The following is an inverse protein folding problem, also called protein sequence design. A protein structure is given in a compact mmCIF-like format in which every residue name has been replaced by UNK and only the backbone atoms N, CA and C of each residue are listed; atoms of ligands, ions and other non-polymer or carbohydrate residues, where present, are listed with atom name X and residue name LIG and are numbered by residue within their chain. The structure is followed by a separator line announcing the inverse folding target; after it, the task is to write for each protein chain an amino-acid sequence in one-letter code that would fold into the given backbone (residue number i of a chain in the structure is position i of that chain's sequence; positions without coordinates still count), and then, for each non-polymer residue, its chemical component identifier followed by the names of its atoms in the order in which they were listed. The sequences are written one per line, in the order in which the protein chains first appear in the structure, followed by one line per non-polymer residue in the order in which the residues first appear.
data_IF_738338422657
#
_entry.id   IF_738338422657
#
_cell.length_a   1.000
_cell.length_b   1.000
_cell.length_c   1.000
_cell.angle_alpha   90.00
_cell.angle_beta   90.00
_cell.angle_gamma   90.00
#
_symmetry.space_group_name_H-M   'P 1'
#
loop_
_entity.id
_entity.type
_entity.pdbx_description
1 polymer ?
#
# COMPACT_ATOMS: atom_id res chain seq x y z
N UNK A 1 34.27 -10.34 -17.24
CA UNK A 1 32.91 -9.14 -17.84
C UNK A 1 33.58 -8.05 -16.94
N UNK A 2 33.67 -7.01 -18.06
CA UNK A 2 33.21 -5.47 -17.46
C UNK A 2 32.15 -4.84 -17.28
N UNK A 3 31.18 -4.98 -16.56
CA UNK A 3 30.32 -4.37 -16.22
C UNK A 3 29.83 -2.74 -16.18
N UNK A 4 29.45 -2.27 -17.13
CA UNK A 4 29.72 -0.80 -17.24
C UNK A 4 28.68 -0.19 -16.08
N UNK A 5 29.54 0.82 -15.67
CA UNK A 5 28.73 1.90 -14.48
C UNK A 5 27.20 1.86 -15.14
N UNK A 6 26.27 1.87 -14.24
CA UNK A 6 24.98 2.22 -14.71
C UNK A 6 24.43 3.81 -14.53
N UNK A 7 23.92 4.19 -15.97
CA UNK A 7 23.57 5.37 -16.57
C UNK A 7 22.76 6.08 -15.42
N UNK A 8 22.60 7.54 -14.95
CA UNK A 8 21.58 7.85 -14.24
C UNK A 8 20.57 8.28 -14.91
N UNK A 9 19.33 7.92 -14.24
CA UNK A 9 17.87 8.43 -15.68
C UNK A 9 17.14 8.93 -15.09
N UNK A 10 16.72 9.61 -15.52
CA UNK A 10 15.50 11.24 -15.14
C UNK A 10 14.22 10.07 -14.55
N UNK A 11 13.60 10.11 -13.21
CA UNK A 11 12.53 9.39 -12.59
C UNK A 11 11.24 9.62 -13.40
N UNK A 12 10.68 10.58 -14.55
CA UNK A 12 9.52 11.67 -15.39
C UNK A 12 9.85 10.53 -16.26
N UNK A 13 11.13 10.29 -17.11
CA UNK A 13 11.49 9.33 -18.12
C UNK A 13 10.98 7.86 -17.88
N UNK A 14 11.18 7.35 -16.63
CA UNK A 14 10.70 5.97 -16.23
C UNK A 14 9.29 5.37 -16.77
N UNK A 15 9.19 4.27 -17.62
CA UNK A 15 7.95 3.76 -17.80
C UNK A 15 8.02 2.54 -16.94
N UNK A 16 6.41 1.73 -16.78
CA UNK A 16 5.85 1.23 -15.79
C UNK A 16 6.74 -0.28 -16.86
N UNK A 17 7.00 -1.31 -15.56
CA UNK A 17 7.66 -2.82 -16.19
C UNK A 17 6.62 -3.47 -16.56
N UNK A 18 7.24 -4.20 -17.56
CA UNK A 18 6.55 -5.62 -18.32
C UNK A 18 5.71 -5.73 -17.30
N UNK A 19 4.03 -6.32 -17.74
CA UNK A 19 3.36 -7.33 -17.07
C UNK A 19 4.03 -8.69 -17.77
N UNK A 20 4.12 -9.25 -16.45
CA UNK A 20 4.88 -10.17 -15.95
C UNK A 20 4.16 -12.03 -15.61
N UNK A 21 2.47 -11.34 -14.91
CA UNK A 21 1.47 -12.27 -14.69
C UNK A 21 0.31 -11.83 -15.75
N UNK A 22 -0.17 -12.48 -17.16
CA UNK A 22 -0.91 -12.32 -18.07
C UNK A 22 -2.52 -12.45 -17.54
N UNK A 23 -2.42 -13.23 -16.21
CA UNK A 23 -4.02 -13.07 -15.64
C UNK A 23 -3.68 -13.56 -13.69
N UNK A 24 -4.37 -13.07 -13.24
CA UNK A 24 -4.55 -13.50 -11.62
C UNK A 24 -5.22 -14.40 -11.46
N UNK A 25 -5.32 -15.72 -10.62
CA UNK A 25 -6.28 -15.99 -10.05
C UNK A 25 -7.51 -15.72 -9.13
N UNK A 26 -8.64 -16.51 -10.08
CA UNK A 26 -9.71 -14.98 -9.21
C UNK A 26 -9.71 -14.86 -7.57
N UNK A 27 -9.28 -15.87 -6.86
CA UNK A 27 -9.42 -15.55 -5.25
C UNK A 27 -8.51 -13.92 -5.44
N UNK A 28 -7.21 -13.99 -6.23
CA UNK A 28 -6.37 -12.59 -5.80
C UNK A 28 -7.32 -11.76 -6.39
N UNK A 29 -7.97 -11.81 -7.64
CA UNK A 29 -9.12 -10.67 -7.78
C UNK A 29 -9.73 -10.29 -6.60
N UNK A 30 -10.57 -10.60 -6.47
CA UNK A 30 -11.85 -10.98 -5.20
C UNK A 30 -10.66 -9.70 -3.97
N UNK A 31 -9.24 -10.50 -4.11
CA UNK A 31 -9.13 -9.74 -2.65
C UNK A 31 -8.74 -8.14 -3.14
N UNK A 32 -8.27 -8.13 -4.57
CA UNK A 32 -7.78 -6.47 -4.98
C UNK A 32 -9.36 -6.00 -4.78
N UNK A 33 -10.16 -6.08 -5.13
CA UNK A 33 -11.29 -5.94 -5.39
C UNK A 33 -11.95 -5.28 -3.73
N UNK A 34 -11.69 -5.90 -3.39
CA UNK A 34 -11.86 -5.76 -1.46
C UNK A 34 -10.50 -4.90 -1.09
N UNK A 35 -9.90 -4.36 -1.30
CA UNK A 35 -8.78 -3.56 -1.25
C UNK A 35 -9.13 -2.31 -1.82
N UNK A 36 -9.59 -2.43 -2.63
CA UNK A 36 -10.16 -0.90 -3.81
C UNK A 36 -11.11 -0.27 -3.34
N UNK A 37 -12.22 -1.10 -2.99
CA UNK A 37 -13.23 -1.04 -2.27
C UNK A 37 -13.12 0.17 -0.72
N UNK A 38 -11.87 -0.16 0.15
CA UNK A 38 -11.62 0.29 1.48
C UNK A 38 -10.58 1.23 0.82
N UNK A 39 -9.18 1.46 0.21
CA UNK A 39 -8.71 2.67 0.32
C UNK A 39 -8.66 2.83 -1.44
N UNK A 40 -8.55 2.61 -2.42
CA UNK A 40 -8.92 2.89 -3.88
C UNK A 40 -9.18 4.38 -4.65
N UNK A 41 -9.89 4.79 -3.67
CA UNK A 41 -10.36 6.38 -3.92
C UNK A 41 -9.02 7.70 -3.34
N UNK A 42 -8.01 6.76 -2.57
CA UNK A 42 -6.82 7.39 -2.05
C UNK A 42 -5.54 7.41 -3.12
N UNK A 43 -5.33 5.99 -3.58
CA UNK A 43 -4.52 5.38 -4.60
C UNK A 43 -4.68 5.68 -5.73
N UNK A 44 -5.64 6.97 -6.49
CA UNK A 44 -5.99 7.58 -7.93
C UNK A 44 -5.60 6.53 -8.59
N UNK A 45 -5.79 5.39 -8.97
CA UNK A 45 -6.31 4.46 -9.71
C UNK A 45 -7.46 3.94 -9.65
N UNK A 46 -8.44 3.38 -11.00
CA UNK A 46 -9.00 2.84 -11.46
C UNK A 46 -8.97 1.17 -10.74
N UNK A 47 -10.04 0.58 -10.46
CA UNK A 47 -9.78 -0.77 -10.12
C UNK A 47 -8.67 -2.14 -11.06
N UNK A 48 -9.32 -1.43 -12.48
CA UNK A 48 -8.37 -2.08 -13.81
C UNK A 48 -7.13 -1.51 -13.62
N UNK A 49 -6.53 -0.57 -13.28
CA UNK A 49 -4.87 0.00 -12.92
C UNK A 49 -4.29 -0.40 -12.07
N UNK A 50 -5.17 -0.75 -10.82
CA UNK A 50 -4.78 -1.52 -9.87
C UNK A 50 -4.63 -3.09 -10.02
N UNK A 51 -5.28 -3.65 -10.83
CA UNK A 51 -5.12 -4.75 -10.69
C UNK A 51 -4.11 -5.43 -11.88
N UNK A 52 -3.59 -4.28 -13.08
CA UNK A 52 -2.38 -4.32 -13.48
C UNK A 52 -1.42 -3.88 -12.66
N UNK A 53 -1.20 -2.62 -11.68
CA UNK A 53 -0.38 -2.84 -10.54
C UNK A 53 -0.03 -4.24 -10.28
N UNK A 54 -0.77 -5.21 -9.82
CA UNK A 54 0.00 -6.66 -9.49
C UNK A 54 0.04 -7.79 -10.46
N UNK A 55 -0.36 -7.32 -11.50
CA UNK A 55 0.28 -8.26 -12.91
C UNK A 55 1.51 -7.86 -12.82
N UNK A 56 2.66 -7.17 -12.59
CA UNK A 56 3.90 -6.18 -13.01
C UNK A 56 4.38 -6.84 -12.02
N UNK A 57 3.97 -7.73 -10.81
CA UNK A 57 4.87 -7.75 -9.76
C UNK A 57 5.83 -9.68 -9.80
N UNK A 58 6.36 -9.63 -9.22
CA UNK A 58 7.24 -11.07 -9.28
C UNK A 58 6.45 -12.04 -8.60
N UNK A 59 5.70 -11.78 -7.53
CA UNK A 59 5.39 -12.48 -6.23
C UNK A 59 3.49 -11.62 -6.20
N UNK A 60 2.47 -11.94 -6.99
CA UNK A 60 1.61 -10.82 -7.01
C UNK A 60 0.74 -11.42 -5.68
N UNK A 61 0.95 -13.23 -5.24
CA UNK A 61 0.05 -12.98 -3.82
C UNK A 61 0.46 -12.50 -2.71
N UNK A 62 2.23 -12.32 -2.69
CA UNK A 62 2.89 -11.20 -1.59
C UNK A 62 2.14 -9.79 -1.80
N UNK A 63 2.17 -9.22 -2.56
CA UNK A 63 2.11 -7.87 -3.05
C UNK A 63 0.73 -7.81 -2.36
N UNK A 64 -0.28 -9.07 -2.87
CA UNK A 64 -1.68 -8.59 -2.08
C UNK A 64 -1.76 -8.91 -0.71
N UNK A 65 -1.48 -9.29 -0.24
CA UNK A 65 -0.90 -9.78 1.60
C UNK A 65 -0.76 -8.56 2.11
N UNK A 66 -0.09 -7.78 1.50
CA UNK A 66 0.73 -6.76 1.95
C UNK A 66 -0.21 -5.41 2.02
N UNK A 67 -1.10 -5.31 0.75
CA UNK A 67 -2.25 -4.67 0.74
C UNK A 67 -3.25 -4.98 1.66
N UNK A 68 -3.50 -6.31 1.18
CA UNK A 68 -4.78 -6.77 2.26
C UNK A 68 -4.59 -6.45 4.23
N UNK A 69 -2.75 -6.41 4.55
CA UNK A 69 -2.80 -5.74 5.72
C UNK A 69 -2.88 -4.24 5.59
N UNK A 70 -1.92 -3.19 4.89
CA UNK A 70 -2.52 -2.46 4.49
C UNK A 70 -3.88 -1.76 5.02
N UNK A 71 -4.90 -2.26 4.31
CA UNK A 71 -6.25 -1.78 4.04
C UNK A 71 -6.76 -2.34 5.80
N UNK A 72 -6.94 -3.87 6.17
CA UNK A 72 -6.70 -4.18 7.94
C UNK A 72 -6.71 -2.94 8.95
N UNK A 73 -5.31 -2.68 8.46
CA UNK A 73 -4.36 -1.80 9.64
C UNK A 73 -5.64 0.08 9.33
N UNK A 74 -5.37 0.31 8.02
CA UNK A 74 -6.45 1.28 8.06
C UNK A 74 -8.07 1.56 8.46
N UNK A 75 -8.78 0.36 8.26
CA UNK A 75 -9.91 -0.08 8.99
C UNK A 75 -9.49 -0.13 10.78
N UNK A 76 -8.74 -0.75 11.15
CA UNK A 76 -8.73 -0.66 12.61
C UNK A 76 -8.18 0.40 13.62
N UNK A 77 -7.50 1.29 12.56
CA UNK A 77 -7.33 2.58 13.16
C UNK A 77 -8.52 3.60 13.01
N UNK A 78 -9.52 3.38 12.04
CA UNK A 78 -10.66 4.32 11.95
C UNK A 78 -11.65 3.69 13.12
N UNK A 79 -11.67 2.50 13.09
CA UNK A 79 -12.65 1.88 14.30
C UNK A 79 -12.59 2.37 15.30
N UNK A 80 -11.14 2.10 15.84
CA UNK A 80 -10.62 2.48 17.22
C UNK A 80 -10.12 4.07 17.76
N UNK A 81 -10.22 4.70 16.83
CA UNK A 81 -9.83 5.58 16.87
C UNK A 81 -10.89 7.04 16.36
N UNK A 82 -11.38 7.29 15.74
CA UNK A 82 -12.22 8.06 14.77
C UNK A 82 -13.60 7.49 14.58
N UNK A 83 -13.90 6.17 15.02
CA UNK A 83 -15.41 5.46 15.46
C UNK A 83 -16.12 5.61 14.15
N UNK A 84 -15.29 5.47 12.69
CA UNK A 84 -16.39 5.62 11.34
C UNK A 84 -16.18 6.83 10.74
N UNK A 85 -15.55 8.29 11.43
CA UNK A 85 -15.79 9.00 10.44
C UNK A 85 -14.30 9.11 9.51
N UNK A 86 -14.40 9.74 8.50
CA UNK A 86 -13.16 9.67 7.39
C UNK A 86 -13.00 11.29 7.54
N UNK A 87 -11.61 11.62 7.62
CA UNK A 87 -10.78 12.53 7.78
C UNK A 87 -11.11 13.19 5.65
N UNK A 88 -10.92 14.66 6.20
CA UNK A 88 -10.24 15.09 4.68
C UNK A 88 -9.78 14.39 3.68
N UNK A 89 -10.06 13.93 2.11
CA UNK A 89 -9.30 12.88 1.46
C UNK A 89 -7.34 13.07 1.60
N UNK A 90 -6.51 14.10 1.78
CA UNK A 90 -5.57 14.69 2.04
C UNK A 90 -4.87 14.15 3.17
N UNK A 91 -5.57 13.98 4.07
CA UNK A 91 -5.43 13.57 5.23
C UNK A 91 -5.33 12.27 5.34
N UNK A 92 -6.50 11.52 4.49
CA UNK A 92 -6.66 10.05 4.26
C UNK A 92 -5.45 9.34 3.82
N UNK A 93 -5.46 10.35 2.86
CA UNK A 93 -3.83 9.76 1.95
C UNK A 93 -2.85 9.67 2.26
N UNK A 94 -2.35 11.05 3.71
CA UNK A 94 -1.51 10.79 4.49
C UNK A 94 -1.41 9.53 5.59
N UNK A 95 -2.75 9.11 6.33
CA UNK A 95 -2.59 7.87 7.19
C UNK A 95 -2.19 6.48 5.89
N UNK A 96 -2.55 6.84 4.54
CA UNK A 96 -2.20 5.25 3.58
C UNK A 96 -1.09 5.55 3.21
N UNK A 97 -0.36 6.89 2.96
CA UNK A 97 1.30 6.60 3.06
C UNK A 97 2.10 6.25 4.28
N UNK A 98 1.83 6.60 5.25
CA UNK A 98 2.17 6.21 6.60
C UNK A 98 2.17 4.77 6.36
N UNK A 99 1.19 4.27 6.36
CA UNK A 99 0.72 2.86 6.80
C UNK A 99 1.59 1.86 5.04
N UNK A 100 1.75 2.51 4.17
CA UNK A 100 3.07 1.97 3.25
C UNK A 100 4.35 2.07 3.60
N UNK A 101 4.48 3.30 4.35
CA UNK A 101 6.14 3.22 4.62
C UNK A 101 6.24 1.70 5.90
N UNK A 102 5.30 1.89 6.55
CA UNK A 102 5.49 0.81 7.60
C UNK A 102 5.52 -0.54 7.31
N UNK A 103 4.75 -0.74 6.08
CA UNK A 103 4.63 -2.02 5.47
C UNK A 103 6.16 -2.25 4.61
N UNK A 104 6.71 -1.16 4.61
CA UNK A 104 8.15 -1.67 4.16
C UNK A 104 9.32 -1.68 5.58
N UNK A 105 8.79 -1.98 6.45
CA UNK A 105 9.43 -1.80 7.82
C UNK A 105 10.06 -0.46 8.29
N UNK A 106 9.36 0.26 8.31
CA UNK A 106 9.62 1.85 8.33
C UNK A 106 8.83 2.11 10.17
N UNK A 107 9.61 1.89 10.77
CA UNK A 107 9.36 1.95 12.67
C UNK A 107 9.52 3.50 13.00
N UNK A 108 10.39 3.81 12.33
CA UNK A 108 10.36 5.19 13.23
C UNK A 108 9.10 6.38 12.78
N UNK A 109 8.86 6.67 13.38
CA UNK A 109 7.49 7.42 13.35
C UNK A 109 7.36 8.92 13.15
N UNK A 110 8.52 9.42 12.96
CA UNK A 110 9.14 10.85 12.29
C UNK A 110 9.15 10.97 10.99
N UNK A 111 9.19 9.79 10.24
CA UNK A 111 9.34 9.55 8.87
C UNK A 111 8.62 9.09 7.70
N UNK A 112 7.35 8.94 9.18
CA UNK A 112 6.16 8.99 8.76
C UNK A 112 4.91 9.39 7.99
N UNK A 113 5.68 11.05 7.80
CA UNK A 113 4.57 12.02 7.32
C UNK A 113 3.63 12.12 8.28
N UNK A 114 3.00 12.10 9.07
CA UNK A 114 1.85 12.16 10.00
C UNK A 114 2.26 12.50 11.55
N UNK A 115 1.30 13.13 12.51
CA UNK A 115 1.85 13.84 13.68
C UNK A 115 2.27 12.12 14.62
N UNK A 116 3.06 12.30 15.18
CA UNK A 116 3.74 11.04 15.86
C UNK A 116 2.48 10.37 16.51
N UNK A 117 1.76 10.96 17.47
CA UNK A 117 0.80 10.25 17.91
C UNK A 117 0.10 9.28 17.05
N UNK A 118 -0.59 9.74 15.96
CA UNK A 118 -1.02 8.98 14.18
C UNK A 118 -0.06 8.40 14.06
N UNK A 119 1.34 8.13 13.96
CA UNK A 119 2.39 7.60 13.45
C UNK A 119 2.19 6.42 14.47
N UNK A 120 2.34 6.19 15.51
CA UNK A 120 2.15 5.30 16.97
C UNK A 120 0.92 4.66 16.76
N UNK A 121 -0.26 5.08 16.43
CA UNK A 121 -1.31 4.16 16.55
C UNK A 121 -1.45 3.09 15.16
N UNK A 122 -1.20 4.19 14.13
CA UNK A 122 -1.00 3.56 13.13
C UNK A 122 -0.35 2.31 13.24
N UNK A 123 1.22 2.25 13.68
CA UNK A 123 2.12 1.12 13.41
C UNK A 123 1.74 -0.15 14.55
N UNK A 124 0.65 0.41 15.94
CA UNK A 124 0.01 -0.40 16.26
C UNK A 124 -0.75 -1.64 15.79
N UNK A 125 -1.27 -0.57 15.07
CA UNK A 125 -2.65 -1.33 14.09
C UNK A 125 -2.24 -2.31 13.28
N UNK A 126 -1.38 -1.75 12.45
CA UNK A 126 -0.40 -2.46 11.81
C UNK A 126 0.53 -3.68 11.95
N UNK A 127 1.02 -3.76 13.16
CA UNK A 127 1.89 -4.88 13.90
C UNK A 127 1.11 -5.64 15.00
N UNK A 128 -0.10 -5.44 14.94
CA UNK A 128 -1.24 -6.26 15.91
C UNK A 128 -1.81 -7.29 14.99
N UNK A 129 -1.72 -6.70 13.56
CA UNK A 129 -1.99 -8.37 12.56
C UNK A 129 -1.06 -9.60 12.26
N UNK A 130 0.00 -9.30 13.06
CA UNK A 130 1.01 -10.37 13.03
C UNK A 130 0.71 -11.33 13.97
N UNK A 131 -0.24 -11.22 14.94
CA UNK A 131 0.16 -11.99 16.17
C UNK A 131 -1.49 -12.51 16.16
N UNK A 132 -1.45 -12.95 15.17
CA UNK A 132 -2.85 -14.13 15.05
C UNK A 132 -2.27 -15.77 14.38
#
# INVERSE_FOLDING_TARGET
MNIPDPEPVDPKKLRPGPIRNESLPPKLLQQIEAVHKVIGSYVSTSLEQFEISFMRDASPEVEVAIWCSIAAAWITYHEKYLGDELLPDEDEKKLLAALLFISTGVEDVEALGVPEDVGRKLLACYDALGDD
#
